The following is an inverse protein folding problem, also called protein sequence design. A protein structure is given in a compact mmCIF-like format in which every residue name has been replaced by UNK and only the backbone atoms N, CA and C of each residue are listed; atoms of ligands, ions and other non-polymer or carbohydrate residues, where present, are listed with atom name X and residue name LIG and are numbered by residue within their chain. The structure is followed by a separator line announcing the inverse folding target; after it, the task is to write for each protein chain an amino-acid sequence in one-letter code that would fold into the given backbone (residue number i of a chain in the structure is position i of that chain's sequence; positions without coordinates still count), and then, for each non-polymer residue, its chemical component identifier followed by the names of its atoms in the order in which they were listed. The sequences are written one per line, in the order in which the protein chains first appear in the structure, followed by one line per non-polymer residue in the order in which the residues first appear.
data_IF_131306697604
#
_entry.id   IF_131306697604
#
_cell.length_a   1.000
_cell.length_b   1.000
_cell.length_c   1.000
_cell.angle_alpha   90.00
_cell.angle_beta   90.00
_cell.angle_gamma   90.00
#
_symmetry.space_group_name_H-M   'P 1'
#
loop_
_entity.id
_entity.type
_entity.pdbx_description
1 polymer ?
#
# COMPACT_ATOMS: atom_id res chain seq x y z
N UNK A 1 8.02 11.58 -18.90
CA UNK A 1 8.51 9.97 -18.81
C UNK A 1 8.11 9.12 -20.08
N UNK A 2 8.97 8.39 -20.51
CA UNK A 2 8.63 7.55 -21.38
C UNK A 2 7.26 6.43 -20.41
N UNK A 3 6.66 5.85 -21.78
CA UNK A 3 5.85 4.93 -21.49
C UNK A 3 6.07 3.44 -20.71
N UNK A 4 7.08 3.30 -20.97
CA UNK A 4 7.95 2.39 -20.12
C UNK A 4 8.13 2.80 -18.61
N UNK A 5 8.64 3.90 -18.51
CA UNK A 5 8.55 4.09 -17.45
C UNK A 5 7.40 4.35 -16.15
N UNK A 6 6.46 4.97 -17.20
CA UNK A 6 4.73 4.66 -16.64
C UNK A 6 4.13 2.92 -16.42
N UNK A 7 4.55 2.16 -17.62
CA UNK A 7 3.65 0.80 -17.11
C UNK A 7 4.98 0.71 -15.76
N UNK A 8 6.50 0.62 -15.67
CA UNK A 8 7.39 0.19 -14.71
C UNK A 8 6.28 0.87 -13.66
N UNK A 9 6.55 1.74 -13.17
CA UNK A 9 5.51 2.43 -11.93
C UNK A 9 4.43 2.24 -11.53
N UNK A 10 3.65 1.73 -12.56
CA UNK A 10 1.88 1.29 -12.29
C UNK A 10 2.44 -0.17 -11.76
N UNK A 11 3.46 -1.08 -12.26
CA UNK A 11 3.44 -2.84 -11.99
C UNK A 11 4.28 -2.48 -10.45
N UNK A 12 4.89 -1.94 -10.43
CA UNK A 12 6.01 -2.05 -9.05
C UNK A 12 4.82 -1.47 -8.00
N UNK A 13 4.04 -0.27 -8.14
CA UNK A 13 2.76 0.41 -7.04
C UNK A 13 1.75 -0.91 -7.10
N UNK A 14 1.59 -2.14 -8.11
CA UNK A 14 0.43 -3.16 -8.20
C UNK A 14 1.23 -3.96 -7.19
N UNK A 15 2.35 -4.50 -7.45
CA UNK A 15 3.39 -5.09 -6.63
C UNK A 15 3.19 -4.98 -5.14
N UNK A 16 3.22 -3.74 -4.85
CA UNK A 16 3.41 -3.34 -3.45
C UNK A 16 1.97 -3.52 -2.78
N UNK A 17 0.76 -3.45 -3.81
CA UNK A 17 -0.57 -3.77 -3.05
C UNK A 17 -1.16 -5.44 -3.10
N UNK A 18 -0.17 -6.03 -4.04
CA UNK A 18 -0.96 -7.64 -4.03
C UNK A 18 -0.12 -8.73 -3.22
N UNK A 19 1.45 -8.28 -3.24
CA UNK A 19 2.34 -9.01 -2.93
C UNK A 19 2.01 -9.28 -1.35
N UNK A 20 2.37 -8.56 -0.75
CA UNK A 20 2.18 -8.75 0.80
C UNK A 20 0.73 -9.31 1.28
N UNK A 21 -1.06 -9.03 1.13
CA UNK A 21 -1.97 -9.45 1.44
C UNK A 21 -2.50 -11.25 0.41
N UNK A 22 -1.72 -11.40 -0.32
CA UNK A 22 -1.54 -12.91 -1.38
C UNK A 22 -0.45 -13.39 -0.14
N UNK A 23 0.62 -13.46 0.03
CA UNK A 23 1.50 -13.80 1.07
C UNK A 23 1.32 -14.16 2.23
N UNK A 24 0.73 -13.26 2.78
CA UNK A 24 0.60 -13.18 4.69
C UNK A 24 -0.73 -14.59 4.71
N UNK A 25 -1.75 -14.61 3.65
CA UNK A 25 -2.89 -15.97 3.32
C UNK A 25 -2.03 -17.10 3.09
N UNK A 26 -1.00 -16.78 2.34
CA UNK A 26 -0.45 -17.95 1.99
C UNK A 26 -1.11 -18.59 0.48
N UNK A 27 -0.58 -18.86 -0.39
CA UNK A 27 -1.00 -19.60 -1.88
C UNK A 27 -1.88 -20.82 -1.43
N UNK A 28 -1.56 -21.46 -0.62
CA UNK A 28 -2.63 -22.53 -0.55
C UNK A 28 -3.89 -22.69 -0.12
N UNK A 29 -4.13 -21.34 0.69
CA UNK A 29 -5.44 -20.68 1.00
C UNK A 29 -6.36 -20.31 0.10
N UNK A 30 -5.62 -19.53 -0.98
CA UNK A 30 -6.28 -19.01 -1.82
C UNK A 30 -7.34 -19.19 -2.57
N UNK A 31 -8.44 -19.29 -2.82
CA UNK A 31 -9.59 -19.16 -3.56
C UNK A 31 -9.88 -18.06 -4.45
N UNK A 32 -9.45 -19.17 -5.99
CA UNK A 32 -9.11 -18.14 -7.42
C UNK A 32 -10.79 -17.68 -7.84
N UNK A 33 -11.62 -17.15 -7.02
CA UNK A 33 -12.68 -17.20 -7.19
C UNK A 33 -12.81 -15.51 -8.12
N UNK A 34 -14.10 -15.25 -9.02
CA UNK A 34 -14.30 -13.76 -9.57
C UNK A 34 -13.77 -12.79 -8.78
N UNK A 35 -14.10 -12.80 -7.71
CA UNK A 35 -13.84 -11.70 -6.90
C UNK A 35 -12.26 -11.32 -6.46
N UNK A 36 -11.86 -12.47 -6.24
CA UNK A 36 -9.98 -12.42 -5.94
C UNK A 36 -9.56 -11.49 -6.63
N UNK A 37 -10.00 -12.10 -8.38
CA UNK A 37 -9.33 -11.95 -9.80
C UNK A 37 -9.68 -10.18 -9.34
N UNK A 38 -10.73 -9.57 -9.60
CA UNK A 38 -10.98 -8.39 -9.54
C UNK A 38 -10.30 -7.41 -8.86
N UNK A 39 -10.35 -8.28 -7.29
CA UNK A 39 -9.51 -7.40 -6.39
C UNK A 39 -7.92 -7.37 -6.59
N UNK A 40 -7.10 -8.01 -7.33
CA UNK A 40 -5.96 -7.86 -7.87
C UNK A 40 -6.07 -7.05 -9.14
N UNK A 41 -6.86 -7.00 -9.66
CA UNK A 41 -6.51 -6.45 -11.31
C UNK A 41 -6.96 -4.69 -11.03
N UNK A 42 -8.12 -4.32 -9.54
CA UNK A 42 -8.46 -3.33 -9.33
C UNK A 42 -6.85 -2.47 -9.28
N UNK A 43 -6.27 -2.60 -8.38
CA UNK A 43 -4.65 -1.62 -8.49
C UNK A 43 -3.87 -1.60 -9.04
N UNK A 44 -4.35 -2.79 -9.82
CA UNK A 44 -3.62 -2.24 -11.69
C UNK A 44 -4.15 -1.11 -12.28
N UNK A 45 -5.44 -0.93 -12.24
CA UNK A 45 -6.68 -0.15 -13.03
C UNK A 45 -5.63 0.86 -12.08
N UNK A 46 -6.04 1.42 -10.99
CA UNK A 46 -6.04 2.57 -10.30
C UNK A 46 -4.26 2.70 -10.39
N UNK A 47 -3.08 2.28 -10.33
CA UNK A 47 -2.03 2.51 -10.47
C UNK A 47 -1.56 3.16 -11.90
N UNK A 48 -2.01 2.82 -12.75
CA UNK A 48 -2.02 2.56 -14.19
C UNK A 48 -3.05 4.30 -14.78
N UNK A 49 -3.89 4.56 -14.01
CA UNK A 49 -4.45 5.63 -14.55
C UNK A 49 -3.93 6.68 -13.42
N UNK A 50 -3.22 6.59 -12.75
CA UNK A 50 -2.46 7.20 -11.50
C UNK A 50 -1.14 7.79 -12.58
N UNK A 51 -0.57 6.93 -13.16
CA UNK A 51 0.41 6.95 -13.96
C UNK A 51 -0.20 7.73 -15.07
N UNK A 52 -0.97 8.59 -15.51
CA UNK A 52 -2.24 9.05 -16.75
C UNK A 52 -1.86 8.30 -17.82
N UNK A 53 -1.90 6.75 -17.87
CA UNK A 53 -2.47 5.96 -18.96
C UNK A 53 -3.58 5.78 -18.47
N UNK A 54 -4.32 6.34 -19.99
CA UNK A 54 -5.70 6.51 -20.54
C UNK A 54 -6.44 6.69 -19.36
N UNK A 55 -6.93 7.48 -18.29
CA UNK A 55 -6.67 7.67 -16.77
C UNK A 55 -8.65 7.53 -17.04
N UNK A 56 -9.44 8.19 -17.75
CA UNK A 56 -10.94 7.70 -17.85
C UNK A 56 -10.99 6.67 -17.90
N UNK A 57 -10.81 5.67 -18.87
CA UNK A 57 -11.24 4.18 -19.29
C UNK A 57 -10.81 3.74 -17.97
N UNK A 58 -9.87 3.72 -17.79
CA UNK A 58 -9.37 3.00 -16.24
C UNK A 58 -9.85 2.91 -15.29
N UNK A 59 -10.60 4.07 -15.07
CA UNK A 59 -11.24 4.61 -13.89
C UNK A 59 -12.89 3.92 -14.07
N UNK A 60 -13.42 3.73 -14.67
CA UNK A 60 -14.22 2.86 -15.58
C UNK A 60 -14.02 1.73 -15.27
N UNK A 61 -12.81 1.44 -15.53
CA UNK A 61 -12.82 -0.06 -15.54
C UNK A 61 -12.86 -0.86 -14.15
N UNK A 62 -12.01 0.14 -13.26
CA UNK A 62 -11.70 0.20 -11.91
C UNK A 62 -13.15 0.02 -11.45
N UNK A 63 -14.17 0.82 -11.77
CA UNK A 63 -15.26 0.85 -10.59
C UNK A 63 -16.09 -0.40 -10.98
N UNK A 64 -16.04 -0.91 -12.62
CA UNK A 64 -16.65 -2.56 -12.79
C UNK A 64 -15.67 -3.35 -11.98
N UNK A 65 -14.90 -3.32 -11.96
CA UNK A 65 -14.21 -4.02 -10.87
C UNK A 65 -14.41 -4.17 -9.22
N UNK A 66 -14.44 -3.32 -9.25
CA UNK A 66 -14.55 -2.87 -7.77
C UNK A 66 -15.80 -3.81 -7.38
N UNK A 67 -16.93 -3.10 -8.65
CA UNK A 67 -18.05 -3.71 -8.11
C UNK A 67 -18.33 -5.37 -7.77
N UNK A 68 -17.15 -5.98 -8.66
CA UNK A 68 -17.50 -6.97 -8.85
C UNK A 68 -16.90 -7.64 -7.77
N UNK A 69 -15.46 -7.02 -7.20
CA UNK A 69 -14.92 -7.28 -6.13
C UNK A 69 -15.99 -7.20 -4.70
N UNK A 70 -16.56 -6.57 -4.64
CA UNK A 70 -17.65 -6.38 -3.44
C UNK A 70 -19.18 -6.99 -3.82
N UNK A 71 -19.40 -7.94 -4.94
CA UNK A 71 -20.62 -8.54 -5.11
C UNK A 71 -20.49 -9.77 -3.61
N UNK A 72 -19.65 -10.18 -3.19
CA UNK A 72 -20.16 -11.01 -2.24
C UNK A 72 -19.97 -10.65 -0.66
N UNK A 73 -20.02 -9.18 -0.63
CA UNK A 73 -19.07 -8.09 0.77
C UNK A 73 -19.73 -6.40 0.41
N UNK A 74 -21.03 -6.33 0.36
CA UNK A 74 -21.42 -5.29 0.55
C UNK A 74 -20.72 -3.76 1.01
N UNK A 75 -20.11 -4.55 2.33
CA UNK A 75 -19.20 -3.88 3.28
C UNK A 75 -18.00 -3.21 3.36
N UNK A 76 -17.38 -3.70 1.85
CA UNK A 76 -16.33 -3.03 1.13
C UNK A 76 -16.72 -2.09 0.05
N UNK A 77 -17.62 -1.71 -0.55
CA UNK A 77 -18.41 -0.98 -1.21
C UNK A 77 -17.86 0.43 -1.01
N UNK A 78 -18.14 0.99 0.29
CA UNK A 78 -17.72 2.22 0.84
C UNK A 78 -16.01 2.40 0.68
N UNK A 79 -15.24 1.60 0.72
CA UNK A 79 -13.85 1.33 1.15
C UNK A 79 -13.42 1.53 -0.58
N UNK A 80 -14.30 0.96 -1.35
CA UNK A 80 -13.84 0.74 -3.09
C UNK A 80 -14.28 2.22 -3.72
N UNK A 81 -15.61 2.84 -3.15
CA UNK A 81 -15.67 4.23 -3.87
C UNK A 81 -14.96 5.06 -3.22
N UNK A 82 -13.73 5.22 -1.69
CA UNK A 82 -12.98 5.65 -1.56
C UNK A 82 -11.73 5.57 -2.67
N UNK A 83 -11.65 4.62 -2.98
CA UNK A 83 -10.24 4.36 -3.89
C UNK A 83 -10.41 5.06 -4.87
N UNK A 84 -12.27 4.75 -5.86
CA UNK A 84 -12.67 5.61 -6.82
C UNK A 84 -12.45 7.29 -6.78
N UNK A 85 -12.94 7.54 -5.65
CA UNK A 85 -12.67 9.30 -5.54
C UNK A 85 -11.03 9.37 -5.01
N UNK A 86 -10.13 8.64 -4.74
CA UNK A 86 -8.44 9.11 -4.52
C UNK A 86 -8.05 8.92 -5.61
N UNK A 87 -8.21 7.82 -6.26
CA UNK A 87 -7.88 8.10 -7.42
C UNK A 87 -7.74 8.62 -8.54
N UNK A 88 -9.30 9.26 -8.56
CA UNK A 88 -9.59 10.56 -9.51
C UNK A 88 -9.30 11.81 -9.18
N UNK A 89 -8.54 11.75 -7.79
CA UNK A 89 -8.14 13.15 -7.16
C UNK A 89 -6.80 12.97 -7.82
N UNK A 90 -6.03 11.85 -7.62
CA UNK A 90 -4.43 12.07 -8.09
C UNK A 90 -4.37 12.16 -9.34
N UNK A 91 -4.99 11.35 -10.35
CA UNK A 91 -5.20 11.88 -11.88
C UNK A 91 -5.46 12.96 -12.48
N UNK A 92 -6.56 13.54 -11.81
CA UNK A 92 -6.79 15.20 -11.82
C UNK A 92 -6.49 16.29 -11.45
N UNK A 93 -5.60 16.24 -10.10
CA UNK A 93 -5.42 17.28 -9.38
C UNK A 93 -4.22 17.05 -9.46
N UNK A 94 -3.10 18.39 -9.35
CA UNK A 94 -2.13 19.06 -9.55
C UNK A 94 -1.73 18.84 -7.85
N UNK A 95 -1.03 17.79 -7.49
CA UNK A 95 -1.04 18.26 -5.71
C UNK A 95 0.90 17.86 -5.70
N UNK A 96 0.81 18.95 -4.68
CA UNK A 96 2.34 18.75 -4.42
C UNK A 96 3.12 17.24 -4.00
N UNK A 97 3.97 17.35 -4.07
CA UNK A 97 4.79 15.54 -3.72
C UNK A 97 4.17 14.80 -2.56
N UNK A 98 4.28 15.89 -1.58
CA UNK A 98 4.06 15.34 -0.02
C UNK A 98 2.34 14.64 0.14
N UNK A 99 1.45 15.74 -0.05
CA UNK A 99 0.24 15.17 0.05
C UNK A 99 0.15 13.88 -1.31
N UNK A 100 0.15 14.21 -2.15
CA UNK A 100 -0.01 13.06 -3.12
C UNK A 100 0.41 11.75 -2.94
N UNK A 101 1.71 11.56 -2.52
CA UNK A 101 2.35 10.36 -1.97
C UNK A 101 1.56 10.12 -0.97
N UNK A 102 1.01 10.63 0.06
CA UNK A 102 0.21 10.59 1.67
C UNK A 102 -1.01 9.56 0.93
N UNK A 103 -1.58 10.03 -0.65
CA UNK A 103 -3.15 10.26 -0.42
C UNK A 103 -2.82 8.65 -1.15
N UNK A 104 -1.52 8.25 -2.11
CA UNK A 104 -1.52 7.33 -3.19
C UNK A 104 -1.11 5.81 -1.94
N UNK A 105 -0.14 6.02 -0.64
CA UNK A 105 0.06 5.23 0.29
C UNK A 105 -0.93 4.81 1.16
N UNK A 106 -2.27 5.80 1.83
CA UNK A 106 -3.95 5.80 1.95
C UNK A 106 -4.48 4.66 0.78
N UNK A 107 -4.68 4.83 -0.41
CA UNK A 107 -4.88 4.05 -1.56
C UNK A 107 -4.48 2.88 -1.31
N UNK A 108 -2.88 2.31 -1.09
CA UNK A 108 -2.03 0.87 -1.20
C UNK A 108 -2.98 0.53 -0.24
N UNK A 109 -3.33 1.37 0.76
CA UNK A 109 -3.52 0.04 2.38
C UNK A 109 -5.06 0.25 2.26
N UNK A 110 -6.00 0.89 1.76
CA UNK A 110 -7.05 0.67 1.30
C UNK A 110 -7.23 -1.06 0.65
N UNK A 111 -6.71 -0.46 -0.37
CA UNK A 111 -6.76 -1.84 -1.24
C UNK A 111 -6.02 -3.19 -1.08
N UNK A 112 -4.70 -3.20 -0.13
CA UNK A 112 -4.14 -4.05 0.82
C UNK A 112 -5.58 -4.34 1.61
N UNK A 113 -6.56 -3.71 2.16
CA UNK A 113 -7.68 -4.58 3.17
C UNK A 113 -8.47 -4.90 2.10
N UNK A 114 -8.89 -4.32 1.07
CA UNK A 114 -9.82 -4.91 0.81
C UNK A 114 -9.31 -6.22 0.08
N UNK A 115 -8.32 -6.18 -0.48
CA UNK A 115 -7.56 -8.05 -0.74
C UNK A 115 -7.36 -9.29 0.02
N UNK A 116 -6.65 -8.12 1.61
CA UNK A 116 -7.04 -9.27 2.79
C UNK A 116 -8.23 -9.31 2.97
N UNK A 117 -9.55 -8.99 2.81
CA UNK A 117 -10.56 -9.50 3.56
C UNK A 117 -11.22 -10.41 2.47
N UNK A 118 -11.21 -9.47 0.78
CA UNK A 118 -11.65 -10.69 -0.25
C UNK A 118 -10.99 -11.87 -0.18
N UNK A 119 -10.22 -12.37 -0.02
CA UNK A 119 -9.12 -13.55 0.12
C UNK A 119 -9.85 -14.25 1.35
N UNK A 120 -9.36 -13.50 2.58
CA UNK A 120 -10.02 -14.43 3.74
C UNK A 120 -11.62 -14.23 4.05
N UNK A 121 -12.43 -13.27 3.83
CA UNK A 121 -14.04 -13.15 3.81
C UNK A 121 -14.02 -12.74 5.09
N UNK A 122 -13.40 -12.27 5.80
CA UNK A 122 -13.51 -12.05 7.14
C UNK A 122 -12.60 -10.19 7.29
N UNK A 123 -13.17 -9.28 8.08
CA UNK A 123 -12.35 -8.25 8.40
C UNK A 123 -11.43 -8.51 9.52
N UNK A 124 -10.23 -9.10 9.27
CA UNK A 124 -9.22 -9.50 10.39
C UNK A 124 -8.55 -8.12 11.34
N UNK A 125 -8.66 -7.70 12.45
CA UNK A 125 -8.45 -6.35 12.97
C UNK A 125 -6.97 -6.44 13.47
N UNK A 126 -6.51 -7.74 13.23
CA UNK A 126 -5.21 -8.27 13.70
C UNK A 126 -3.96 -7.76 12.17
N UNK A 127 -4.97 -8.25 10.56
CA UNK A 127 -3.95 -7.93 9.24
C UNK A 127 -4.23 -6.61 9.16
N UNK A 128 -5.28 -5.63 10.07
CA UNK A 128 -5.59 -4.00 9.59
C UNK A 128 -4.09 -3.48 10.89
N UNK A 129 -3.83 -3.69 11.92
CA UNK A 129 -3.03 -3.51 12.67
C UNK A 129 -1.47 -3.79 11.98
N UNK A 130 -1.38 -5.17 11.52
CA UNK A 130 -0.03 -4.92 10.68
C UNK A 130 0.13 -4.50 9.80
N UNK A 131 -1.19 -4.27 8.44
CA UNK A 131 -0.95 -3.58 7.48
C UNK A 131 -0.88 -1.69 7.69
N UNK A 132 -1.16 -1.50 9.45
CA UNK A 132 -1.01 0.24 9.73
C UNK A 132 0.43 0.03 9.92
N UNK A 133 1.22 -0.96 11.10
CA UNK A 133 2.62 -1.11 11.60
C UNK A 133 3.52 -0.85 10.10
N UNK A 134 2.64 -1.31 8.94
CA UNK A 134 4.19 -1.10 7.46
C UNK A 134 3.81 -0.12 6.83
N UNK A 135 2.67 0.59 7.07
CA UNK A 135 2.24 1.98 6.47
C UNK A 135 2.64 3.58 6.92
N UNK A 136 2.13 3.17 7.89
CA UNK A 136 2.55 4.54 9.27
C UNK A 136 4.15 4.93 9.08
N UNK A 137 5.04 4.19 9.18
CA UNK A 137 6.42 4.89 9.17
C UNK A 137 6.47 5.47 7.78
N UNK A 138 6.50 4.81 6.54
CA UNK A 138 6.47 5.58 5.20
C UNK A 138 6.08 7.06 5.34
N UNK A 139 4.59 6.95 5.49
CA UNK A 139 4.00 7.55 5.42
C UNK A 139 4.24 9.20 6.50
N UNK A 140 4.65 8.68 7.52
CA UNK A 140 5.86 9.58 8.82
C UNK A 140 6.85 10.15 7.61
N UNK A 141 7.78 9.16 6.97
CA UNK A 141 8.95 9.33 6.11
C UNK A 141 8.20 10.42 4.71
N UNK A 142 7.23 10.70 4.54
CA UNK A 142 6.67 11.30 3.29
C UNK A 142 6.81 13.23 4.03
N UNK A 143 6.73 13.14 5.26
CA UNK A 143 6.76 14.54 5.95
C UNK A 143 7.52 14.54 6.64
N UNK A 144 8.99 14.15 6.40
CA UNK A 144 10.25 14.44 7.42
C UNK A 144 10.41 15.82 6.83
N UNK A 145 10.24 16.13 5.79
CA UNK A 145 11.09 17.70 5.14
C UNK A 145 10.22 18.90 5.73
N UNK A 146 8.86 18.55 6.33
CA UNK A 146 8.22 19.56 7.08
C UNK A 146 8.26 19.38 9.02
N UNK A 147 8.87 18.46 8.78
CA UNK A 147 9.17 17.66 10.36
C UNK A 147 10.88 18.40 11.17
N UNK A 148 10.95 18.57 12.68
CA UNK A 148 12.32 18.72 13.06
C UNK A 148 13.07 17.54 12.71
N UNK A 149 14.10 17.83 12.34
CA UNK A 149 15.18 16.31 12.23
C UNK A 149 15.45 15.24 12.93
N UNK A 150 15.02 15.01 14.08
CA UNK A 150 14.91 14.14 15.08
C UNK A 150 13.19 13.71 15.06
N UNK A 151 12.11 14.52 15.08
CA UNK A 151 11.17 14.19 15.21
C UNK A 151 10.26 13.13 14.09
N UNK A 152 10.54 12.76 13.23
CA UNK A 152 10.47 11.46 11.93
C UNK A 152 10.65 10.40 12.67
N UNK A 153 12.15 10.27 12.90
CA UNK A 153 13.22 9.17 13.29
C UNK A 153 12.45 8.44 14.97
N UNK A 154 12.08 9.46 16.00
CA UNK A 154 11.64 8.70 16.87
C UNK A 154 9.94 8.48 17.09
N UNK A 155 9.54 9.30 15.70
CA UNK A 155 7.78 8.59 15.73
C UNK A 155 8.29 7.16 15.06
N UNK A 156 8.70 7.25 13.97
CA UNK A 156 9.54 6.19 13.52
C UNK A 156 9.65 4.92 14.06
N UNK A 157 10.31 5.18 15.55
CA UNK A 157 10.85 4.35 16.77
C UNK A 157 9.96 3.61 17.27
N UNK A 158 9.00 4.58 17.32
CA UNK A 158 8.36 4.71 18.33
C UNK A 158 6.91 3.45 18.04
N UNK A 159 6.78 3.69 16.37
CA UNK A 159 5.38 2.99 15.67
C UNK A 159 5.76 1.80 15.90
N UNK A 160 7.45 0.89 15.29
CA UNK A 160 7.95 -0.28 15.55
C UNK A 160 8.20 -0.68 16.44
N UNK A 161 8.36 -0.14 17.77
CA UNK A 161 8.64 -0.12 19.16
C UNK A 161 7.12 -1.12 19.71
N UNK A 162 6.32 -0.19 18.98
CA UNK A 162 4.96 -0.46 19.39
C UNK A 162 4.13 -1.74 18.47
N UNK A 163 4.84 -1.93 17.64
CA UNK A 163 4.62 -2.87 16.98
C UNK A 163 5.28 -4.60 17.58
N UNK A 164 6.52 -4.33 17.73
CA UNK A 164 6.97 -5.24 19.13
C UNK A 164 6.47 -5.48 20.21
N UNK A 165 6.08 -4.62 20.79
CA UNK A 165 5.14 -4.71 22.34
C UNK A 165 4.04 -5.77 21.80
N UNK A 166 3.30 -5.48 21.34
CA UNK A 166 2.25 -6.03 20.47
C UNK A 166 2.22 -7.43 19.66
N UNK A 167 3.72 -7.77 19.38
CA UNK A 167 4.50 -8.77 18.96
C UNK A 167 4.24 -9.34 17.77
N UNK A 168 3.32 -8.19 16.83
CA UNK A 168 3.05 -7.79 15.31
C UNK A 168 4.33 -8.01 14.82
N UNK A 169 5.28 -7.30 15.42
CA UNK A 169 6.65 -7.60 14.19
C UNK A 169 7.87 -8.18 15.43
N UNK A 170 8.68 -8.58 14.24
CA UNK A 170 10.14 -9.32 14.78
C UNK A 170 10.86 -7.79 15.37
N UNK A 171 12.29 -8.35 16.08
CA UNK A 171 13.01 -7.42 15.90
C UNK A 171 14.01 -7.20 14.65
N UNK A 172 13.70 -7.72 13.47
CA UNK A 172 14.35 -7.96 12.22
C UNK A 172 13.38 -7.18 11.66
N UNK A 173 12.78 -7.59 11.44
CA UNK A 173 11.02 -6.19 10.81
C UNK A 173 11.44 -4.90 11.44
N UNK A 174 11.20 -4.76 12.73
CA UNK A 174 11.21 -3.63 13.43
C UNK A 174 12.66 -2.56 12.81
N UNK A 175 13.96 -3.25 12.49
CA UNK A 175 14.99 -3.12 12.15
C UNK A 175 14.61 -2.81 10.93
N UNK A 176 14.13 -3.18 9.87
CA UNK A 176 13.99 -2.88 8.75
C UNK A 176 13.23 -2.30 8.15
N UNK A 177 12.20 -2.30 8.88
CA UNK A 177 11.42 -1.07 9.07
C UNK A 177 11.65 0.56 9.09
N UNK A 178 12.44 0.55 10.21
CA UNK A 178 13.57 1.85 10.92
C UNK A 178 13.90 2.34 9.42
N UNK A 179 15.41 1.35 9.23
CA UNK A 179 16.02 1.49 8.32
C UNK A 179 15.83 2.13 6.84
N UNK A 180 14.50 1.28 6.28
CA UNK A 180 13.89 1.63 5.11
C UNK A 180 13.14 3.19 5.17
N UNK A 181 12.61 3.15 6.10
CA UNK A 181 11.68 4.52 6.41
C UNK A 181 12.67 5.72 6.36
N UNK A 182 13.84 5.22 7.50
CA UNK A 182 14.79 6.59 7.30
C UNK A 182 15.49 6.84 6.33
N UNK A 183 15.63 5.76 5.01
CA UNK A 183 15.90 6.02 4.20
C UNK A 183 15.66 6.84 3.19
N UNK A 184 13.85 6.38 3.37
CA UNK A 184 13.09 7.28 2.17
C UNK A 184 13.27 8.80 3.03
N UNK A 185 13.23 8.78 4.36
CA UNK A 185 13.29 10.01 4.97
C UNK A 185 14.43 10.96 4.62
N UNK A 186 15.16 10.40 3.80
CA UNK A 186 16.68 11.14 3.79
C UNK A 186 16.25 12.80 2.71
N UNK A 187 16.58 14.14 3.71
CA UNK A 187 16.09 14.82 3.97
C UNK A 187 16.83 15.91 2.81
N UNK A 188 18.09 15.15 1.54
CA UNK A 188 19.11 15.81 0.93
C UNK A 188 18.39 15.72 -0.64
N UNK A 189 17.73 14.31 -1.00
CA UNK A 189 17.20 13.80 -1.97
C UNK A 189 15.54 13.87 -2.47
N UNK A 190 15.04 14.74 -3.38
CA UNK A 190 13.60 14.53 -3.76
C UNK A 190 12.85 13.39 -3.87
N UNK A 191 11.74 13.68 -2.99
CA UNK A 191 10.92 12.54 -2.62
C UNK A 191 10.62 11.83 -4.17
N UNK A 192 10.88 10.54 -4.29
CA UNK A 192 9.95 9.43 -5.47
C UNK A 192 9.75 8.65 -4.89
N UNK A 193 8.24 8.68 -5.87
CA UNK A 193 7.24 7.50 -5.34
C UNK A 193 7.70 6.41 -5.93
N UNK A 194 8.81 5.92 -6.57
CA UNK A 194 9.38 4.43 -6.76
C UNK A 194 10.02 3.99 -6.03
N UNK A 195 10.75 4.50 -4.89
CA UNK A 195 11.42 4.96 -3.61
C UNK A 195 10.64 4.20 -2.39
N UNK A 196 9.30 4.85 -2.06
CA UNK A 196 8.35 4.61 -1.38
C UNK A 196 7.50 3.25 -1.76
N UNK A 197 6.97 3.18 -2.88
CA UNK A 197 6.63 1.86 -3.14
C UNK A 197 7.83 0.83 -2.66
N UNK A 198 8.86 0.80 -3.46
CA UNK A 198 9.83 -0.25 -3.51
C UNK A 198 10.62 -0.38 -1.98
N UNK A 199 10.20 0.55 -0.84
CA UNK A 199 10.60 0.25 0.08
C UNK A 199 9.20 -0.27 0.79
N UNK A 200 8.18 0.62 0.60
CA UNK A 200 7.12 -0.36 1.45
C UNK A 200 6.68 -1.98 0.72
N UNK A 201 7.32 -2.25 -0.66
CA UNK A 201 7.02 -3.39 -1.28
C UNK A 201 8.13 -4.78 -0.02
N UNK A 202 9.12 -4.20 -0.34
CA UNK A 202 10.81 -4.93 0.50
C UNK A 202 10.33 -4.87 1.93
N UNK A 203 10.08 -4.09 3.06
CA UNK A 203 9.58 -4.19 4.20
C UNK A 203 8.62 -5.41 4.51
N UNK A 204 7.23 -5.38 3.21
CA UNK A 204 6.47 -5.88 3.31
C UNK A 204 6.89 -7.84 3.28
N UNK A 205 7.95 -7.94 2.40
CA UNK A 205 8.64 -8.70 2.32
C UNK A 205 9.21 -9.55 3.23
N UNK A 206 10.02 -9.07 4.23
CA UNK A 206 10.94 -9.04 4.96
C UNK A 206 10.20 -9.60 6.68
N UNK A 207 8.99 -8.74 5.98
CA UNK A 207 7.83 -9.23 7.43
C UNK A 207 7.29 -10.57 7.15
N UNK A 208 7.14 -10.80 6.18
CA UNK A 208 6.54 -12.19 5.53
C UNK A 208 7.48 -13.40 5.77
N UNK A 209 8.73 -12.86 5.44
CA UNK A 209 10.21 -13.61 5.14
C UNK A 209 10.44 -14.25 7.19
N UNK A 210 10.26 -13.25 7.82
CA UNK A 210 10.55 -13.37 9.53
C UNK A 210 9.47 -14.22 9.92
N UNK A 211 8.00 -14.36 9.62
CA UNK A 211 7.44 -14.67 9.86
C UNK A 211 7.07 -16.34 9.97
N UNK A 212 7.81 -16.81 8.49
CA UNK A 212 7.66 -18.03 7.71
C UNK A 212 8.97 -18.80 8.29
N UNK A 213 9.99 -18.03 8.91
CA UNK A 213 11.19 -18.64 9.96
C UNK A 213 11.84 -18.38 11.04
N UNK A 214 10.68 -17.86 11.88
CA UNK A 214 10.82 -18.18 13.23
C UNK A 214 11.93 -16.54 13.86
#
# INVERSE_FOLDING_TARGET
MSLVTKLFTGALAWAQVVVFPLLLIGPANLNWRLQLVAATLLPLCLALAQARIWPTPLLGLAALLGLITCSAQWTLLPLVLAQLVLAWLLSTQSLTPPPAASVWLIECFFLQVTLTTVASQVIDLTALIDLALVMLPFLISIWAKSLPGWLDVIAIILVAGVGMYLQHLTLLSALAIVLLAVVVSNRSHPLRPLWVNAAALATGLIIIATRLHG
#
